data_IF_538674625150
#
_entry.id   IF_538674625150
#
_cell.length_a   1.000
_cell.length_b   1.000
_cell.length_c   1.000
_cell.angle_alpha   90.00
_cell.angle_beta   90.00
_cell.angle_gamma   90.00
#
_symmetry.space_group_name_H-M   'P 1'
#
loop_
_entity.id
_entity.type
_entity.pdbx_description
1 polymer ?
#
# COMPACT_ATOMS: atom_id res chain seq x y z
N UNK A 1 7.71 30.50 6.09
CA UNK A 1 6.86 28.79 6.18
C UNK A 1 5.25 29.17 5.87
N UNK A 2 4.86 28.60 5.44
CA UNK A 2 3.46 28.84 5.01
C UNK A 2 2.97 27.53 6.28
N UNK A 3 2.33 28.03 7.29
CA UNK A 3 2.16 27.19 8.42
C UNK A 3 0.60 26.84 7.89
N UNK A 4 -0.46 26.92 6.66
CA UNK A 4 -1.34 26.08 6.32
C UNK A 4 -0.37 25.10 5.40
N UNK A 5 0.75 25.06 5.19
CA UNK A 5 0.88 23.94 3.75
C UNK A 5 1.56 22.59 4.52
N UNK A 6 1.20 22.07 5.79
CA UNK A 6 1.57 20.91 6.28
C UNK A 6 0.69 19.71 6.03
N UNK A 7 1.01 18.68 6.74
CA UNK A 7 0.02 17.52 6.87
C UNK A 7 -0.64 17.82 8.12
N UNK A 8 -1.81 17.40 7.88
CA UNK A 8 -2.99 17.71 8.85
C UNK A 8 -2.85 16.22 9.15
N UNK A 9 -3.01 15.84 10.80
CA UNK A 9 -3.83 14.85 11.40
C UNK A 9 -4.96 14.56 11.73
N UNK A 10 -5.94 13.86 11.60
CA UNK A 10 -6.97 13.47 11.87
C UNK A 10 -7.29 12.52 12.96
N UNK A 11 -7.99 12.69 14.45
CA UNK A 11 -8.40 11.94 15.04
C UNK A 11 -8.64 10.50 14.24
N UNK A 12 -8.58 9.80 14.40
CA UNK A 12 -9.02 8.30 13.79
C UNK A 12 -9.34 7.43 14.83
N UNK A 13 -10.51 6.42 14.44
CA UNK A 13 -11.29 5.35 15.54
C UNK A 13 -10.68 4.58 14.78
N UNK A 14 -9.56 3.96 15.58
CA UNK A 14 -9.10 2.33 15.26
C UNK A 14 -10.10 1.50 15.14
N UNK A 15 -11.19 0.75 15.71
CA UNK A 15 -11.94 0.25 15.66
C UNK A 15 -12.21 0.26 14.09
N UNK A 16 -13.52 0.79 13.33
CA UNK A 16 -13.59 1.07 12.34
C UNK A 16 -12.22 1.40 10.79
N UNK A 17 -11.37 1.47 11.48
CA UNK A 17 -9.62 2.02 10.47
C UNK A 17 -9.56 0.47 10.02
N UNK A 18 -9.05 0.90 8.46
CA UNK A 18 -8.32 0.31 7.63
C UNK A 18 -7.35 0.60 6.80
N UNK A 19 -6.49 -0.19 7.06
CA UNK A 19 -4.84 0.03 6.62
C UNK A 19 -4.61 -0.21 5.23
N UNK A 20 -4.30 1.22 4.45
CA UNK A 20 -4.19 0.86 3.14
C UNK A 20 -2.72 1.44 2.69
N UNK A 21 -2.46 0.33 1.83
CA UNK A 21 -0.62 0.07 1.54
C UNK A 21 -0.53 0.44 0.00
N UNK A 22 -0.42 1.55 -0.43
CA UNK A 22 -0.12 1.72 -1.89
C UNK A 22 1.38 1.33 -2.07
N UNK A 23 1.78 0.75 -2.88
CA UNK A 23 2.96 0.24 -3.87
C UNK A 23 3.20 0.53 -4.74
N UNK A 24 4.20 1.27 -5.06
CA UNK A 24 4.70 2.08 -6.76
C UNK A 24 5.97 1.83 -7.08
N UNK A 25 6.11 1.47 -8.36
CA UNK A 25 7.73 1.38 -8.68
C UNK A 25 7.99 2.25 -9.94
N UNK A 26 8.89 2.87 -9.68
CA UNK A 26 9.20 4.00 -11.32
C UNK A 26 10.41 3.63 -11.85
N UNK A 27 10.46 3.53 -12.89
CA UNK A 27 11.73 3.12 -13.84
C UNK A 27 11.85 4.40 -14.71
N UNK A 28 12.93 4.63 -14.56
CA UNK A 28 13.55 6.56 -15.36
C UNK A 28 14.44 5.81 -16.54
N UNK A 29 14.26 6.05 -17.50
CA UNK A 29 14.96 5.81 -18.45
C UNK A 29 16.16 6.66 -19.10
N UNK A 30 16.53 7.36 -18.02
CA UNK A 30 18.32 8.25 -18.40
C UNK A 30 19.22 7.20 -18.15
N UNK A 31 20.06 7.80 -18.72
CA UNK A 31 21.54 7.16 -18.85
C UNK A 31 21.78 5.83 -17.45
N UNK A 32 21.53 6.26 -16.55
CA UNK A 32 22.06 6.03 -15.12
C UNK A 32 20.80 4.66 -14.69
N UNK A 33 19.66 4.18 -15.55
CA UNK A 33 18.60 3.64 -14.99
C UNK A 33 18.10 3.26 -13.90
N UNK A 34 18.19 4.28 -13.50
CA UNK A 34 17.24 4.90 -12.32
C UNK A 34 15.99 3.95 -11.98
N UNK A 35 16.02 3.29 -10.56
CA UNK A 35 14.61 2.59 -9.88
C UNK A 35 14.08 3.36 -9.23
N UNK A 36 12.72 3.56 -8.89
CA UNK A 36 12.24 3.90 -7.76
C UNK A 36 11.66 3.04 -6.98
N UNK A 37 11.56 2.83 -5.91
CA UNK A 37 10.52 2.14 -5.25
C UNK A 37 10.00 3.19 -3.86
N UNK A 38 8.62 3.51 -4.32
CA UNK A 38 7.66 4.02 -3.38
C UNK A 38 6.51 3.37 -2.60
N UNK A 39 6.61 3.74 -1.36
CA UNK A 39 5.73 2.72 -0.36
C UNK A 39 4.47 4.23 0.16
N UNK A 40 3.28 4.07 0.24
CA UNK A 40 2.44 4.57 1.22
C UNK A 40 2.02 4.31 1.88
N UNK A 41 1.79 3.94 3.27
CA UNK A 41 0.61 3.33 4.35
C UNK A 41 -0.10 4.21 4.99
N UNK A 42 -1.50 4.44 4.48
CA UNK A 42 -2.49 5.14 5.25
C UNK A 42 -3.29 4.70 6.01
N UNK A 43 -4.21 5.22 7.15
CA UNK A 43 -4.43 4.94 8.00
C UNK A 43 -6.06 5.23 7.88
N UNK A 44 -6.77 4.88 7.47
CA UNK A 44 -8.06 5.68 6.75
C UNK A 44 -9.33 5.36 7.13
N UNK A 45 -10.06 5.97 7.93
CA UNK A 45 -11.59 6.27 8.45
C UNK A 45 -12.67 6.48 7.20
N UNK A 46 -13.39 5.86 7.44
CA UNK A 46 -14.64 6.11 6.34
C UNK A 46 -15.98 6.49 7.29
N UNK A 47 -16.40 7.45 7.20
CA UNK A 47 -17.61 7.67 7.43
C UNK A 47 -18.66 7.79 6.44
N UNK A 48 -19.84 7.55 6.42
CA UNK A 48 -20.65 7.20 5.27
C UNK A 48 -22.22 8.34 5.60
N UNK A 49 -22.27 9.24 4.77
CA UNK A 49 -23.41 9.84 4.96
C UNK A 49 -24.75 9.17 4.23
N UNK A 50 -25.93 9.97 4.23
CA UNK A 50 -26.74 9.36 3.14
C UNK A 50 -26.26 9.61 2.07
N UNK A 51 -25.83 10.59 1.31
CA UNK A 51 -25.38 11.00 -0.10
C UNK A 51 -24.15 10.78 -0.55
N UNK A 52 -22.89 11.11 0.87
CA UNK A 52 -21.79 11.39 0.27
C UNK A 52 -20.51 10.61 1.73
N UNK A 53 -19.31 9.99 1.18
CA UNK A 53 -18.24 9.45 1.72
C UNK A 53 -17.24 10.31 2.06
N UNK A 54 -17.00 10.45 3.79
CA UNK A 54 -15.57 11.66 4.25
C UNK A 54 -15.03 10.45 4.42
N UNK A 55 -13.46 10.96 3.78
CA UNK A 55 -12.53 10.02 3.80
C UNK A 55 -11.28 10.85 5.08
N UNK A 56 -11.40 10.33 6.43
CA UNK A 56 -10.57 10.93 7.53
C UNK A 56 -9.03 10.19 6.93
N UNK A 57 -8.18 10.31 6.57
CA UNK A 57 -6.68 9.67 6.47
C UNK A 57 -5.75 10.67 7.28
N UNK A 58 -4.45 9.48 7.66
CA UNK A 58 -3.66 9.92 8.00
C UNK A 58 -2.24 8.94 7.80
N UNK A 59 -1.38 9.59 7.41
CA UNK A 59 -0.35 8.71 6.50
C UNK A 59 0.35 8.29 7.61
N UNK A 60 0.72 7.07 7.87
CA UNK A 60 1.50 6.41 8.95
C UNK A 60 3.10 6.25 8.69
N UNK A 61 2.82 6.08 7.50
CA UNK A 61 4.12 5.64 6.69
C UNK A 61 4.63 5.77 5.23
N UNK A 62 6.00 6.77 4.78
CA UNK A 62 6.21 6.70 3.32
C UNK A 62 7.53 6.46 3.66
N UNK A 63 8.33 5.74 2.11
CA UNK A 63 9.14 5.39 1.96
C UNK A 63 9.55 5.82 0.75
N UNK A 64 10.93 6.63 0.48
CA UNK A 64 11.22 6.47 -1.13
C UNK A 64 12.29 5.54 -1.20
N UNK A 65 12.52 4.69 -1.77
CA UNK A 65 14.20 3.93 -1.90
C UNK A 65 14.44 4.23 -3.54
N UNK A 66 15.65 4.79 -3.82
CA UNK A 66 16.16 4.54 -4.74
C UNK A 66 17.26 3.78 -4.91
N UNK A 67 17.00 2.84 -5.96
CA UNK A 67 18.41 1.92 -6.54
C UNK A 67 18.39 1.90 -7.92
N UNK A 68 19.76 1.97 -7.57
CA UNK A 68 20.95 2.39 -8.92
C UNK A 68 21.25 0.51 -10.03
N UNK A 69 21.02 -0.24 -9.64
CA UNK A 69 21.36 -1.75 -9.75
C UNK A 69 20.50 -3.09 -9.92
N UNK A 70 20.69 -3.54 -11.10
CA UNK A 70 20.39 -5.22 -11.02
C UNK A 70 19.07 -5.98 -11.57
N UNK A 71 17.63 -4.56 -11.46
CA UNK A 71 16.66 -5.18 -12.07
C UNK A 71 16.33 -4.56 -13.78
N UNK A 72 16.71 -4.99 -14.82
CA UNK A 72 16.84 -4.68 -16.66
C UNK A 72 15.27 -5.14 -16.57
N UNK A 73 14.61 -5.87 -16.04
CA UNK A 73 12.76 -5.61 -16.23
C UNK A 73 11.66 -5.15 -15.30
N UNK A 74 11.04 -4.13 -16.18
CA UNK A 74 10.04 -3.50 -15.53
C UNK A 74 9.16 -4.72 -14.74
N UNK A 75 8.78 -5.22 -15.66
CA UNK A 75 8.38 -6.38 -14.73
C UNK A 75 8.86 -7.20 -13.28
N UNK A 76 10.62 -7.36 -13.05
CA UNK A 76 10.71 -8.04 -11.85
C UNK A 76 10.74 -6.64 -11.18
N UNK A 77 10.79 -5.75 -11.23
CA UNK A 77 10.60 -4.78 -10.75
C UNK A 77 9.16 -4.37 -10.27
N UNK A 78 8.60 -4.84 -10.43
CA UNK A 78 6.79 -4.51 -9.84
C UNK A 78 6.79 -5.69 -9.19
N UNK A 79 7.47 -7.00 -9.40
CA UNK A 79 7.16 -8.05 -8.43
C UNK A 79 8.32 -7.59 -6.82
N UNK A 80 9.31 -7.29 -7.54
CA UNK A 80 10.12 -7.13 -6.37
C UNK A 80 9.41 -5.68 -5.44
N UNK A 81 8.64 -4.78 -5.87
CA UNK A 81 8.25 -3.85 -4.93
C UNK A 81 6.92 -4.55 -4.24
N UNK A 82 6.14 -5.35 -5.21
CA UNK A 82 5.38 -6.18 -4.39
C UNK A 82 6.09 -6.91 -2.81
N UNK A 83 6.94 -7.43 -3.37
CA UNK A 83 7.08 -8.58 -2.45
C UNK A 83 7.70 -7.50 -0.90
N UNK A 84 8.35 -6.24 -1.22
CA UNK A 84 8.97 -5.72 -0.51
C UNK A 84 7.82 -4.45 0.20
N UNK A 85 6.76 -4.65 -0.30
CA UNK A 85 5.89 -3.72 -0.04
C UNK A 85 4.75 -4.43 0.83
N UNK A 86 4.73 -5.60 0.33
CA UNK A 86 3.64 -6.71 1.38
C UNK A 86 4.49 -6.69 2.51
N UNK A 87 5.76 -6.67 2.41
CA UNK A 87 6.69 -7.17 3.87
C UNK A 87 6.22 -6.11 4.83
N UNK A 88 6.15 -4.65 4.40
CA UNK A 88 6.57 -3.49 5.13
C UNK A 88 4.95 -3.16 5.59
N UNK A 89 4.54 -3.66 4.58
CA UNK A 89 2.42 -4.06 5.19
C UNK A 89 2.56 -4.82 6.42
N UNK A 90 3.40 -6.16 6.19
CA UNK A 90 3.26 -6.82 7.39
C UNK A 90 3.48 -6.67 8.61
N UNK A 91 4.59 -6.03 8.61
CA UNK A 91 4.95 -5.56 9.47
C UNK A 91 4.58 -4.21 10.55
N UNK A 92 4.13 -3.44 9.54
CA UNK A 92 3.07 -2.32 10.10
C UNK A 92 1.94 -2.48 10.86
N UNK A 93 1.38 -4.35 10.01
CA UNK A 93 0.17 -5.14 10.84
C UNK A 93 0.57 -5.21 11.69
N UNK A 94 1.84 -5.92 12.36
CA UNK A 94 2.10 -6.95 13.47
C UNK A 94 2.13 -5.64 14.42
N UNK A 95 2.40 -4.17 14.06
CA UNK A 95 3.03 -3.59 15.42
C UNK A 95 1.83 -2.81 15.40
N UNK A 96 0.83 -2.59 14.51
CA UNK A 96 -0.76 -2.04 15.10
C UNK A 96 -0.98 -3.11 15.51
N UNK A 97 -1.49 -3.84 15.51
CA UNK A 97 -1.75 -5.54 16.38
C UNK A 97 -1.09 -5.05 17.91
N UNK A 98 -0.10 -4.93 17.74
CA UNK A 98 0.54 -5.00 19.47
C UNK A 98 0.33 -3.71 19.96
N UNK A 99 -0.37 -2.81 19.22
CA UNK A 99 -0.88 -1.49 20.14
C UNK A 99 -2.26 -1.87 20.13
N UNK A 100 -3.34 -2.73 19.29
CA UNK A 100 -4.47 -2.56 19.11
C UNK A 100 -4.90 -3.58 20.31
N UNK A 101 -4.11 -4.93 20.63
CA UNK A 101 -4.05 -5.69 21.72
C UNK A 101 -4.15 -5.18 23.07
N UNK A 102 -3.33 -4.49 23.11
CA UNK A 102 -2.82 -3.50 24.54
C UNK A 102 -3.93 -2.66 24.77
N UNK A 103 -4.99 -1.74 23.94
CA UNK A 103 -6.33 -1.08 23.85
C UNK A 103 -7.30 -2.08 23.39
N UNK A 104 -7.44 -3.56 23.92
CA UNK A 104 -8.78 -3.84 23.20
C UNK A 104 -9.30 -3.85 22.44
N UNK A 105 -8.67 -3.40 21.15
CA UNK A 105 -9.71 -3.30 19.79
C UNK A 105 -9.36 -4.07 18.84
N UNK A 106 -10.20 -4.67 17.99
CA UNK A 106 -10.03 -5.02 16.88
C UNK A 106 -9.22 -5.52 15.77
N UNK A 107 -8.85 -6.25 15.04
CA UNK A 107 -7.75 -6.18 14.45
C UNK A 107 -8.19 -5.47 12.98
N UNK A 108 -7.14 -4.58 12.37
CA UNK A 108 -7.41 -3.33 11.60
C UNK A 108 -7.29 -4.04 10.16
N UNK A 109 -8.11 -3.88 8.83
CA UNK A 109 -8.13 -4.79 7.89
C UNK A 109 -7.58 -4.01 7.20
N UNK A 110 -6.13 -4.73 6.76
CA UNK A 110 -4.89 -4.26 5.20
C UNK A 110 -5.81 -4.47 4.06
N UNK A 111 -5.75 -3.63 3.38
CA UNK A 111 -5.76 -3.39 1.59
C UNK A 111 -4.36 -3.10 1.32
N UNK A 112 -4.25 -3.50 0.33
CA UNK A 112 -2.25 -3.86 -0.50
C UNK A 112 -2.83 -3.75 -2.01
N UNK A 113 -2.45 -1.87 -2.29
CA UNK A 113 -2.85 -1.84 -4.21
C UNK A 113 -1.83 -1.82 -4.73
N UNK A 114 -1.37 -2.18 -5.52
CA UNK A 114 -0.33 -2.34 -6.31
C UNK A 114 -0.96 -1.98 -7.94
N UNK A 115 -0.01 -0.50 -8.36
CA UNK A 115 -0.26 -0.48 -9.57
C UNK A 115 0.44 -1.51 -10.48
N UNK A 116 0.19 -2.41 -11.49
CA UNK A 116 0.27 -3.12 -12.21
C UNK A 116 -0.28 -3.70 -13.46
N UNK A 117 -0.75 -2.82 -14.12
CA UNK A 117 -1.60 -3.35 -15.27
C UNK A 117 -0.75 -4.48 -15.95
N UNK A 118 0.70 -4.31 -16.19
CA UNK A 118 1.42 -5.33 -17.05
C UNK A 118 1.41 -6.72 -16.35
N UNK A 119 1.28 -6.90 -15.06
CA UNK A 119 1.48 -7.95 -14.01
C UNK A 119 0.12 -8.67 -14.12
N UNK A 120 -0.72 -8.03 -14.09
CA UNK A 120 -2.63 -8.16 -14.07
C UNK A 120 -2.77 -9.02 -15.57
N UNK A 121 -2.25 -8.32 -16.98
CA UNK A 121 -2.56 -8.73 -18.11
C UNK A 121 -1.73 -9.86 -18.55
N UNK A 122 -0.71 -10.52 -17.40
CA UNK A 122 -0.14 -11.62 -17.29
C UNK A 122 -0.77 -12.74 -17.09
N UNK A 123 -1.29 -12.61 -15.46
CA UNK A 123 -1.82 -13.14 -14.87
C UNK A 123 -3.37 -13.68 -15.60
N UNK A 124 -4.12 -13.10 -16.36
CA UNK A 124 -4.94 -13.13 -17.63
C UNK A 124 -4.63 -14.10 -18.34
N UNK A 125 -3.29 -13.54 -18.92
CA UNK A 125 -2.93 -14.52 -20.28
C UNK A 125 -2.54 -15.79 -19.73
N UNK A 126 -2.42 -16.38 -18.17
CA UNK A 126 -2.16 -17.29 -17.84
C UNK A 126 -3.29 -18.18 -17.20
N UNK A 127 -4.58 -17.77 -17.50
CA UNK A 127 -5.69 -18.10 -17.43
C UNK A 127 -6.18 -18.23 -15.57
N UNK A 128 -4.89 -18.16 -15.27
CA UNK A 128 -4.98 -17.90 -13.30
C UNK A 128 -6.54 -17.11 -12.96
N UNK A 129 -6.75 -16.21 -13.32
CA UNK A 129 -7.87 -15.30 -13.15
C UNK A 129 -8.52 -14.67 -14.30
N UNK A 130 -10.09 -14.60 -14.56
CA UNK A 130 -10.98 -14.40 -15.01
C UNK A 130 -11.77 -13.30 -14.61
N UNK A 131 -11.13 -11.91 -13.00
CA UNK A 131 -11.68 -10.76 -13.04
C UNK A 131 -11.05 -9.76 -13.08
N UNK A 132 -11.48 -8.82 -13.12
CA UNK A 132 -10.76 -7.21 -13.35
C UNK A 132 -10.00 -7.08 -12.56
N UNK A 133 -10.12 -7.29 -11.35
CA UNK A 133 -9.03 -6.69 -10.46
C UNK A 133 -8.45 -7.96 -10.01
N UNK A 134 -7.16 -7.89 -9.61
CA UNK A 134 -6.44 -8.96 -8.51
C UNK A 134 -6.69 -9.03 -6.68
N UNK A 135 -7.47 -9.09 -6.47
CA UNK A 135 -7.87 -9.19 -4.52
C UNK A 135 -6.78 -10.33 -4.22
N UNK A 136 -5.92 -9.43 -3.83
CA UNK A 136 -5.13 -10.67 -3.03
C UNK A 136 -5.39 -10.83 -1.71
N UNK A 137 -6.19 -11.57 -0.78
CA UNK A 137 -6.59 -11.86 0.88
C UNK A 137 -4.97 -12.33 1.22
N UNK A 138 -4.45 -11.45 2.03
CA UNK A 138 -3.57 -11.71 2.96
C UNK A 138 -3.42 -12.54 3.89
N UNK A 139 -4.92 -12.75 4.61
CA UNK A 139 -4.90 -13.38 5.38
C UNK A 139 -5.18 -14.83 4.99
N UNK A 140 -5.28 -15.12 3.72
CA UNK A 140 -5.47 -16.45 3.15
C UNK A 140 -3.61 -16.92 2.45
N UNK A 141 -2.56 -16.19 2.61
CA UNK A 141 -1.06 -16.33 2.32
C UNK A 141 -0.65 -16.84 3.69
N UNK A 142 -1.49 -17.65 4.29
CA UNK A 142 -0.64 -17.92 5.94
C UNK A 142 -0.30 -19.59 5.83
#
# INVERSE_FOLDING_TARGET
LNLNRGLIYYLINLVVSKLYVFINSLFISNKDLILYLGYIIILINKSISESEFIIYNNIIYYLLTKNKRVIRSILALKVYSIVNGVNLAYITLIILKKITDRLSFLLILTVIYIDSYSLYKYFIKLRTIKKKRLIINIIALR
#
